data_IF_160520544815
#
_entry.id   IF_160520544815
#
_cell.length_a   1.000
_cell.length_b   1.000
_cell.length_c   1.000
_cell.angle_alpha   90.00
_cell.angle_beta   90.00
_cell.angle_gamma   90.00
#
_symmetry.space_group_name_H-M   'P 1'
#
loop_
_entity.id
_entity.type
_entity.pdbx_description
1 polymer ?
#
# COMPACT_ATOMS: atom_id res chain seq x y z
N UNK A 1 33.11 36.54 -70.55
CA UNK A 1 33.53 36.81 -71.61
C UNK A 1 34.30 36.06 -72.68
N UNK A 2 34.32 35.26 -73.31
CA UNK A 2 33.28 34.58 -74.20
C UNK A 2 33.14 32.90 -74.42
N UNK A 3 32.40 32.30 -75.33
CA UNK A 3 30.81 32.34 -75.73
C UNK A 3 30.43 31.51 -76.04
N UNK A 4 29.11 31.50 -75.84
CA UNK A 4 28.44 30.32 -76.44
C UNK A 4 28.23 29.89 -77.78
N UNK A 5 27.95 28.91 -78.52
CA UNK A 5 26.58 28.70 -78.98
C UNK A 5 26.56 27.30 -79.77
N UNK A 6 24.92 26.85 -79.81
CA UNK A 6 24.20 25.83 -80.30
C UNK A 6 24.08 25.97 -82.05
N UNK A 7 23.76 25.22 -82.70
CA UNK A 7 22.83 23.95 -82.58
C UNK A 7 22.54 23.52 -83.50
N UNK A 8 21.73 22.48 -83.95
CA UNK A 8 20.97 21.86 -85.12
C UNK A 8 20.51 20.15 -84.74
N UNK A 9 19.32 20.12 -84.67
CA UNK A 9 18.54 18.86 -84.90
C UNK A 9 18.52 18.22 -85.75
N UNK A 10 18.12 16.38 -85.51
CA UNK A 10 17.69 15.59 -86.73
C UNK A 10 17.54 14.44 -85.88
N UNK A 11 15.98 13.95 -86.38
CA UNK A 11 14.99 13.05 -86.29
C UNK A 11 15.10 11.51 -85.65
N UNK A 12 14.89 10.58 -85.16
CA UNK A 12 14.33 9.62 -85.74
C UNK A 12 13.77 8.36 -84.52
N UNK A 13 12.82 8.09 -84.92
CA UNK A 13 12.08 6.98 -83.54
C UNK A 13 12.76 5.51 -83.06
N UNK A 14 11.88 5.68 -82.19
CA UNK A 14 12.13 4.08 -81.53
C UNK A 14 11.28 3.89 -80.44
N UNK A 15 10.88 2.54 -80.57
CA UNK A 15 9.24 1.95 -79.55
C UNK A 15 9.50 2.28 -78.39
N UNK A 16 8.49 2.62 -77.87
CA UNK A 16 8.06 2.59 -76.25
C UNK A 16 7.89 1.04 -75.69
N UNK A 17 8.85 0.63 -74.81
CA UNK A 17 8.36 -0.44 -73.85
C UNK A 17 8.19 0.37 -72.28
N UNK A 18 6.70 -0.13 -72.19
CA UNK A 18 6.54 0.64 -70.32
C UNK A 18 6.88 -0.49 -69.60
N UNK A 19 8.32 -0.46 -69.24
CA UNK A 19 8.18 -1.57 -67.54
C UNK A 19 7.33 -0.52 -66.84
N UNK A 20 6.49 -1.39 -66.00
CA UNK A 20 5.53 -1.23 -64.90
C UNK A 20 6.56 -1.23 -63.45
N UNK A 21 6.97 -0.89 -62.77
CA UNK A 21 7.88 -0.63 -61.47
C UNK A 21 6.40 -0.55 -60.66
N UNK A 22 6.51 -2.17 -60.07
CA UNK A 22 6.19 -2.32 -58.61
C UNK A 22 6.21 -1.60 -57.45
N UNK A 23 6.34 -0.87 -56.82
CA UNK A 23 6.53 -0.30 -55.64
C UNK A 23 5.49 -0.87 -54.39
N UNK A 24 6.55 -2.01 -54.15
CA UNK A 24 5.58 -2.82 -53.07
C UNK A 24 5.87 -1.34 -51.67
N UNK A 25 4.96 -0.85 -51.52
CA UNK A 25 4.84 -0.09 -50.08
C UNK A 25 4.75 -1.13 -49.18
N UNK A 26 5.75 -1.49 -48.44
CA UNK A 26 5.81 -2.60 -46.58
C UNK A 26 5.29 -1.10 -45.78
N UNK A 27 4.02 -1.50 -46.19
CA UNK A 27 3.68 -0.47 -44.27
C UNK A 27 3.77 -1.20 -43.15
N UNK A 28 5.35 -0.22 -42.46
CA UNK A 28 5.70 -0.22 -41.22
C UNK A 28 4.60 -0.27 -40.31
N UNK A 29 3.79 -1.58 -39.83
CA UNK A 29 2.84 -1.18 -38.91
C UNK A 29 3.70 -1.22 -37.50
N UNK A 30 4.15 0.64 -37.39
CA UNK A 30 4.33 0.66 -35.99
C UNK A 30 3.30 0.26 -34.73
N UNK A 31 3.68 -0.78 -33.99
CA UNK A 31 2.94 -0.50 -32.67
C UNK A 31 2.49 0.79 -32.45
N UNK A 32 1.39 1.08 -32.45
CA UNK A 32 0.84 1.46 -31.61
C UNK A 32 1.16 1.79 -30.09
N UNK A 33 2.24 2.70 -29.96
CA UNK A 33 2.42 2.91 -28.19
C UNK A 33 0.81 3.60 -27.95
N UNK A 34 -0.04 2.65 -27.42
CA UNK A 34 -1.07 3.84 -26.33
C UNK A 34 -0.24 4.13 -25.75
N UNK A 35 -0.73 5.81 -26.32
CA UNK A 35 -0.38 6.76 -25.12
C UNK A 35 -0.63 7.09 -23.60
N UNK A 36 -0.09 6.20 -23.00
CA UNK A 36 0.14 6.74 -21.40
C UNK A 36 -1.20 7.62 -21.25
N UNK A 37 -2.02 7.16 -20.53
CA UNK A 37 -3.75 8.01 -20.38
C UNK A 37 -3.24 8.44 -19.34
N UNK A 38 -3.09 9.76 -19.22
CA UNK A 38 -2.18 10.84 -18.03
C UNK A 38 -3.66 10.53 -17.05
N UNK A 39 -2.83 10.22 -15.79
CA UNK A 39 -3.82 9.14 -15.02
C UNK A 39 -4.10 8.32 -14.33
N UNK A 40 -5.10 7.96 -13.64
CA UNK A 40 -5.28 6.29 -13.10
C UNK A 40 -6.25 5.83 -14.00
N UNK A 41 -5.97 4.68 -14.10
CA UNK A 41 -6.77 3.18 -14.71
C UNK A 41 -8.20 3.20 -14.10
N UNK A 42 -9.77 2.92 -14.86
CA UNK A 42 -10.26 2.68 -13.57
C UNK A 42 -9.85 1.52 -12.94
N UNK A 43 -10.64 1.13 -11.41
CA UNK A 43 -10.73 0.35 -10.70
C UNK A 43 -10.86 -1.53 -11.08
N UNK A 44 -10.37 -2.34 -11.43
CA UNK A 44 -9.73 -3.83 -11.22
C UNK A 44 -10.39 -4.50 -10.50
N UNK A 45 -11.15 -5.07 -10.28
CA UNK A 45 -11.17 -6.43 -8.89
C UNK A 45 -10.21 -7.43 -9.18
N UNK A 46 -9.30 -7.45 -7.86
CA UNK A 46 -8.34 -9.02 -8.30
C UNK A 46 -9.19 -9.85 -7.00
N UNK A 47 -8.15 -11.18 -6.87
CA UNK A 47 -8.86 -12.06 -6.47
C UNK A 47 -9.71 -13.42 -6.64
N UNK A 48 -9.99 -14.32 -6.04
CA UNK A 48 -10.97 -14.92 -6.50
C UNK A 48 -12.34 -13.68 -6.19
N UNK A 49 -13.40 -15.01 -7.33
CA UNK A 49 -14.43 -14.15 -6.97
C UNK A 49 -15.93 -14.82 -6.40
N UNK A 50 -15.31 -15.62 -5.06
CA UNK A 50 -15.86 -15.94 -4.06
C UNK A 50 -15.52 -15.98 -3.15
N UNK A 51 -16.28 -16.20 -1.83
CA UNK A 51 -16.09 -16.23 -0.36
C UNK A 51 -16.06 -14.92 -0.38
N UNK A 52 -14.81 -14.04 0.70
CA UNK A 52 -14.51 -12.70 1.17
C UNK A 52 -12.97 -12.11 1.32
N UNK A 53 -12.48 -11.22 0.47
CA UNK A 53 -11.48 -10.67 0.72
C UNK A 53 -10.86 -9.29 1.62
N UNK A 54 -10.50 -9.39 2.55
CA UNK A 54 -9.89 -8.46 3.85
C UNK A 54 -8.75 -8.08 3.28
N UNK A 55 -8.52 -6.81 4.21
CA UNK A 55 -7.23 -6.41 4.24
C UNK A 55 -5.96 -6.67 3.12
N UNK A 56 -6.08 -6.23 2.03
CA UNK A 56 -4.88 -6.47 0.83
C UNK A 56 -3.78 -5.59 1.45
N UNK A 57 -2.32 -5.81 1.43
CA UNK A 57 -1.33 -5.47 0.93
C UNK A 57 -0.40 -5.98 -0.92
N UNK A 58 0.51 -4.60 -0.60
CA UNK A 58 0.65 -4.51 -2.12
C UNK A 58 2.27 -4.42 -2.03
N UNK A 59 3.15 -4.99 -2.94
CA UNK A 59 4.70 -4.37 -3.24
C UNK A 59 5.07 -5.06 -4.56
N UNK A 60 5.83 -3.51 -5.08
CA UNK A 60 6.46 -3.94 -6.31
C UNK A 60 7.63 -4.43 -6.74
N UNK A 61 8.56 -4.64 -7.60
CA UNK A 61 9.66 -5.05 -7.36
C UNK A 61 10.28 -4.42 -8.35
N UNK A 62 11.87 -4.32 -8.83
CA UNK A 62 12.87 -3.63 -10.02
C UNK A 62 12.67 -4.13 -11.32
N UNK A 63 11.92 -5.62 -11.43
CA UNK A 63 11.72 -6.36 -12.24
C UNK A 63 10.12 -6.47 -12.85
N UNK A 64 9.78 -5.12 -12.89
CA UNK A 64 7.79 -5.22 -13.37
C UNK A 64 7.09 -5.86 -12.65
N UNK A 65 7.22 -6.88 -11.89
CA UNK A 65 6.01 -7.55 -10.86
C UNK A 65 5.89 -6.47 -10.01
N UNK A 66 4.11 -7.00 -9.88
CA UNK A 66 3.81 -6.61 -8.30
C UNK A 66 3.05 -7.88 -7.94
N UNK A 67 2.96 -7.53 -6.62
CA UNK A 67 2.88 -8.47 -5.47
C UNK A 67 1.54 -8.07 -4.88
N UNK A 68 0.19 -8.47 -4.73
CA UNK A 68 -0.90 -8.64 -3.97
C UNK A 68 -1.26 -9.78 -2.96
N UNK A 69 -0.83 -9.48 -1.50
CA UNK A 69 -1.35 -10.60 -0.55
C UNK A 69 -2.75 -10.05 -0.16
N UNK A 70 -3.32 -10.86 0.13
CA UNK A 70 -4.56 -11.07 1.30
C UNK A 70 -5.19 -11.88 1.66
N UNK A 71 -6.03 -12.11 2.73
CA UNK A 71 -6.30 -13.16 3.70
C UNK A 71 -8.15 -13.79 2.87
N UNK A 72 -8.05 -14.71 2.69
CA UNK A 72 -9.35 -14.94 1.91
C UNK A 72 -9.91 -15.76 2.82
N UNK A 73 -11.33 -15.04 3.47
CA UNK A 73 -12.46 -15.92 4.22
C UNK A 73 -13.74 -16.96 3.24
N UNK A 74 -13.96 -17.44 4.00
CA UNK A 74 -15.10 -18.06 3.38
C UNK A 74 -14.20 -19.59 2.28
N UNK A 75 -14.12 -19.32 1.04
CA UNK A 75 -14.17 -20.46 0.44
C UNK A 75 -13.01 -20.15 -0.15
N UNK A 76 -11.61 -21.31 -0.38
CA UNK A 76 -10.91 -21.44 -1.05
C UNK A 76 -10.90 -22.04 -2.51
N UNK A 77 -10.73 -21.71 -3.84
CA UNK A 77 -10.86 -22.45 -4.88
C UNK A 77 -10.15 -23.61 -4.95
N UNK A 78 -10.21 -25.04 -5.16
CA UNK A 78 -9.11 -25.76 -5.58
C UNK A 78 -8.20 -26.47 -4.01
N UNK A 79 -8.67 -25.61 -3.10
CA UNK A 79 -8.26 -26.09 -1.79
C UNK A 79 -8.95 -26.22 -0.69
N UNK A 80 -10.12 -26.94 -0.76
CA UNK A 80 -11.32 -27.79 0.13
C UNK A 80 -10.28 -27.92 1.69
N UNK A 81 -9.17 -28.12 1.93
CA UNK A 81 -8.02 -28.15 3.01
C UNK A 81 -7.42 -26.97 3.60
N UNK A 82 -7.62 -25.85 3.15
CA UNK A 82 -6.96 -24.64 3.60
C UNK A 82 -7.68 -24.36 4.89
N UNK A 83 -6.94 -23.96 5.67
CA UNK A 83 -7.51 -23.24 6.75
C UNK A 83 -7.98 -21.74 5.90
N UNK A 84 -8.76 -21.42 7.07
CA UNK A 84 -10.05 -20.14 6.80
C UNK A 84 -9.77 -19.16 8.02
N UNK A 85 -9.35 -17.54 7.81
CA UNK A 85 -9.14 -17.29 6.26
C UNK A 85 -7.87 -17.88 5.97
N UNK A 86 -6.93 -18.40 4.57
CA UNK A 86 -5.97 -18.31 3.88
C UNK A 86 -5.00 -17.14 3.23
N UNK A 87 -4.34 -17.15 3.28
CA UNK A 87 -3.41 -15.68 2.44
C UNK A 87 -2.62 -16.12 1.12
N UNK A 88 -3.87 -15.46 0.28
CA UNK A 88 -3.51 -15.71 -1.30
C UNK A 88 -2.68 -14.75 -1.50
N UNK A 89 -1.71 -14.93 -2.98
CA UNK A 89 -1.47 -14.70 -3.34
C UNK A 89 -1.22 -13.83 -4.96
N UNK A 90 -1.30 -12.88 -5.30
CA UNK A 90 -1.75 -12.66 -6.73
C UNK A 90 -0.48 -12.03 -7.28
N UNK A 91 0.30 -11.87 -8.22
CA UNK A 91 1.46 -11.43 -8.94
C UNK A 91 1.34 -11.01 -10.39
N UNK A 92 1.20 -9.82 -10.74
CA UNK A 92 1.58 -9.44 -12.04
C UNK A 92 3.13 -10.04 -12.72
N UNK A 93 2.87 -10.14 -13.55
CA UNK A 93 4.43 -10.06 -14.31
C UNK A 93 5.14 -8.54 -15.26
N UNK A 94 3.86 -7.56 -15.56
CA UNK A 94 4.09 -6.75 -16.57
C UNK A 94 3.32 -5.09 -15.46
N UNK A 95 3.87 -4.95 -14.86
CA UNK A 95 3.88 -3.17 -14.16
C UNK A 95 2.06 -3.39 -13.59
N UNK A 96 1.12 -4.80 -13.15
CA UNK A 96 0.04 -4.62 -13.03
C UNK A 96 -0.88 -4.50 -14.68
N UNK A 97 -0.39 -4.83 -15.84
CA UNK A 97 -1.43 -4.62 -16.56
C UNK A 97 -2.44 -6.36 -16.84
N UNK A 98 -1.75 -7.40 -16.24
CA UNK A 98 -2.40 -8.72 -16.41
C UNK A 98 -1.85 -9.60 -15.26
N UNK A 99 -2.71 -10.50 -14.33
CA UNK A 99 -2.32 -11.13 -13.08
C UNK A 99 -2.40 -12.60 -13.47
N UNK A 100 -1.72 -12.88 -12.77
CA UNK A 100 -1.76 -14.49 -12.11
C UNK A 100 -2.99 -15.21 -11.95
N UNK A 101 -3.25 -16.84 -11.54
CA UNK A 101 -4.55 -16.85 -10.46
C UNK A 101 -3.65 -17.03 -9.25
N UNK A 102 -5.16 -16.60 -8.56
CA UNK A 102 -4.55 -16.27 -7.30
C UNK A 102 -4.25 -18.09 -6.49
N UNK A 103 -3.26 -17.71 -5.73
CA UNK A 103 -3.08 -19.33 -5.39
C UNK A 103 -2.71 -19.16 -3.07
N UNK A 104 -2.63 -19.61 -2.73
CA UNK A 104 -2.17 -19.78 -1.29
C UNK A 104 -0.78 -19.91 -1.35
N UNK A 105 -0.08 -19.13 -0.21
CA UNK A 105 1.63 -18.62 -0.15
C UNK A 105 1.54 -19.69 0.94
N UNK A 106 1.19 -20.29 1.38
CA UNK A 106 1.40 -21.22 2.79
C UNK A 106 0.25 -22.11 3.02
N UNK A 107 -0.27 -23.05 2.28
CA UNK A 107 -1.42 -23.80 2.61
C UNK A 107 -1.06 -24.70 3.65
N UNK A 108 -2.09 -24.67 4.66
CA UNK A 108 -2.28 -25.42 5.97
C UNK A 108 -1.55 -24.68 7.53
N UNK A 109 -2.24 -25.22 8.54
CA UNK A 109 -2.33 -24.69 9.38
C UNK A 109 -3.82 -24.08 10.12
N UNK A 110 -4.07 -22.98 10.49
CA UNK A 110 -4.65 -22.10 11.52
C UNK A 110 -5.13 -21.25 10.30
N UNK A 111 -6.61 -20.64 10.51
CA UNK A 111 -6.74 -18.75 9.92
C UNK A 111 -5.68 -17.85 10.10
N UNK A 112 -5.23 -17.48 8.84
CA UNK A 112 -4.15 -16.43 8.70
C UNK A 112 -4.84 -15.20 8.59
N UNK A 113 -4.48 -14.10 9.15
CA UNK A 113 -5.16 -12.74 9.33
C UNK A 113 -3.62 -11.39 8.49
N UNK A 114 -4.14 -9.95 8.92
CA UNK A 114 -3.69 -9.03 8.56
C UNK A 114 -2.67 -9.55 8.07
N UNK A 115 -2.56 -9.10 6.38
CA UNK A 115 -1.66 -9.40 4.91
C UNK A 115 -0.50 -8.23 5.54
N UNK A 116 0.66 -8.24 5.35
CA UNK A 116 1.74 -7.06 4.94
C UNK A 116 2.66 -8.29 3.77
N UNK A 117 2.86 -7.23 2.78
CA UNK A 117 4.15 -8.12 1.94
C UNK A 117 4.95 -6.58 1.14
N UNK A 118 6.08 -7.01 1.38
CA UNK A 118 7.24 -6.27 1.31
C UNK A 118 8.47 -6.34 0.12
N UNK A 119 8.85 -5.55 -0.87
CA UNK A 119 10.03 -6.03 -1.65
C UNK A 119 11.04 -5.58 -0.36
N UNK A 120 12.51 -6.02 -0.65
CA UNK A 120 13.76 -5.61 -0.16
C UNK A 120 14.35 -4.20 -0.92
N UNK A 121 14.26 -3.25 -0.43
CA UNK A 121 14.47 -1.66 -1.00
C UNK A 121 16.12 -1.81 -1.71
N UNK A 122 17.31 -2.91 -1.10
CA UNK A 122 18.21 -3.15 -1.17
C UNK A 122 18.88 -3.76 -2.76
N UNK A 123 18.01 -4.93 -2.76
CA UNK A 123 18.18 -5.64 -4.09
C UNK A 123 17.06 -5.85 -4.92
N UNK A 124 15.63 -5.13 -4.34
CA UNK A 124 15.07 -4.42 -5.51
C UNK A 124 14.15 -5.91 -6.07
N UNK A 125 14.19 -7.07 -5.35
CA UNK A 125 13.81 -8.67 -5.77
C UNK A 125 13.62 -9.53 -4.58
N UNK A 126 13.82 -9.38 -3.41
CA UNK A 126 13.33 -10.05 -2.43
C UNK A 126 12.33 -9.88 -1.69
N UNK A 127 11.30 -11.06 -1.60
CA UNK A 127 10.03 -10.30 -1.08
C UNK A 127 9.82 -11.00 0.41
N UNK A 128 9.40 -10.35 0.81
CA UNK A 128 8.91 -10.83 2.53
C UNK A 128 7.93 -10.72 2.51
N UNK A 129 6.77 -11.36 3.32
CA UNK A 129 5.32 -11.45 3.73
C UNK A 129 4.93 -11.92 5.18
N UNK A 130 4.06 -10.80 6.13
CA UNK A 130 3.62 -11.30 7.41
C UNK A 130 2.62 -11.38 7.29
N UNK A 131 2.32 -12.01 8.45
CA UNK A 131 1.09 -12.14 9.06
C UNK A 131 0.37 -12.69 10.36
N UNK A 132 -0.18 -12.62 10.70
CA UNK A 132 -0.93 -13.52 11.96
C UNK A 132 -1.37 -14.86 11.66
N UNK A 133 -1.27 -16.04 12.58
CA UNK A 133 -2.47 -17.30 12.69
C UNK A 133 -1.94 -17.79 13.95
N UNK A 134 -2.68 -18.79 14.00
CA UNK A 134 -2.93 -19.88 15.67
C UNK A 134 -3.71 -19.25 16.42
N UNK A 135 -4.67 -18.28 15.83
CA UNK A 135 -5.86 -17.79 16.44
C UNK A 135 -5.31 -16.21 16.90
N UNK A 136 -4.22 -15.63 15.78
CA UNK A 136 -3.36 -14.52 15.87
C UNK A 136 -2.61 -14.77 17.11
N UNK A 137 -1.77 -15.60 17.52
CA UNK A 137 -1.34 -15.74 18.58
C UNK A 137 0.23 -16.14 17.79
N UNK A 138 0.41 -16.09 16.97
CA UNK A 138 1.79 -16.67 16.18
C UNK A 138 2.15 -15.35 15.21
N UNK A 139 2.97 -14.33 15.18
CA UNK A 139 3.28 -13.55 14.14
C UNK A 139 4.44 -14.34 13.11
N UNK A 140 4.12 -13.98 11.80
CA UNK A 140 4.85 -15.21 10.74
C UNK A 140 5.62 -13.92 9.77
N UNK A 141 6.60 -14.45 9.49
CA UNK A 141 7.45 -13.67 8.49
C UNK A 141 7.82 -14.84 7.40
N UNK A 142 7.58 -14.54 6.07
CA UNK A 142 7.85 -15.70 4.61
C UNK A 142 8.73 -14.90 4.27
N UNK A 143 9.53 -15.19 3.69
CA UNK A 143 10.50 -14.88 2.71
C UNK A 143 11.03 -15.70 1.46
N UNK A 144 10.83 -14.96 0.03
CA UNK A 144 10.60 -15.58 -1.16
C UNK A 144 12.28 -14.87 -2.14
N UNK A 145 12.79 -15.55 -2.44
CA UNK A 145 14.16 -15.26 -3.37
C UNK A 145 13.71 -15.66 -4.57
N UNK A 146 12.39 -16.09 -5.36
CA UNK A 146 12.27 -16.53 -6.78
C UNK A 146 10.89 -15.82 -7.16
N UNK A 147 11.12 -14.78 -6.90
CA UNK A 147 9.51 -13.59 -6.81
C UNK A 147 8.40 -14.24 -6.40
N UNK A 148 8.10 -14.69 -5.43
CA UNK A 148 7.04 -15.14 -4.59
C UNK A 148 6.98 -16.53 -4.91
N UNK A 149 7.65 -17.40 -5.85
CA UNK A 149 7.05 -18.58 -6.35
C UNK A 149 7.09 -19.63 -4.99
N UNK A 150 8.15 -19.44 -4.21
CA UNK A 150 8.39 -20.71 -3.04
C UNK A 150 8.54 -19.67 -1.97
N UNK A 151 8.23 -20.10 -0.81
CA UNK A 151 8.11 -19.07 0.65
C UNK A 151 9.25 -20.05 1.39
N UNK A 152 9.77 -19.75 2.17
CA UNK A 152 10.51 -20.22 3.73
C UNK A 152 9.74 -19.28 4.34
N UNK A 153 9.41 -19.80 5.70
CA UNK A 153 8.67 -19.43 6.60
C UNK A 153 8.77 -19.70 8.19
N UNK A 154 8.76 -18.33 9.34
CA UNK A 154 9.17 -18.32 10.44
C UNK A 154 7.95 -18.07 11.19
N UNK A 155 8.07 -18.59 12.50
CA UNK A 155 7.31 -17.24 13.37
C UNK A 155 8.58 -16.93 13.96
N UNK A 156 7.96 -15.26 14.06
CA UNK A 156 9.21 -14.63 14.58
C UNK A 156 8.73 -14.32 15.97
N UNK A 157 7.33 -14.51 16.71
CA UNK A 157 7.27 -14.76 17.61
C UNK A 157 5.73 -15.46 18.15
N UNK A 158 5.52 -15.73 18.95
CA UNK A 158 4.61 -17.17 19.71
C UNK A 158 4.51 -16.52 21.21
N UNK A 159 2.75 -15.73 21.16
CA UNK A 159 2.73 -14.94 22.23
C UNK A 159 1.73 -15.87 23.15
N UNK A 160 1.15 -16.84 22.62
CA UNK A 160 0.06 -17.47 23.64
C UNK A 160 -1.08 -16.66 23.68
N UNK A 161 -0.64 -15.61 23.30
CA UNK A 161 -2.13 -14.81 23.31
C UNK A 161 -2.61 -13.88 21.72
N UNK A 162 -3.48 -13.67 21.20
CA UNK A 162 -4.41 -12.45 20.14
C UNK A 162 -3.43 -11.38 20.42
N UNK A 163 -2.65 -10.90 19.34
CA UNK A 163 -2.17 -10.24 18.61
C UNK A 163 -3.01 -9.13 17.43
N UNK A 164 -2.73 -8.38 17.09
CA UNK A 164 -3.18 -7.93 16.28
C UNK A 164 -1.99 -6.81 15.45
N UNK A 165 -2.72 -6.21 13.91
CA UNK A 165 -1.50 -5.22 13.48
C UNK A 165 -0.20 -5.51 13.17
N UNK A 166 0.17 -6.89 12.53
CA UNK A 166 1.07 -6.94 12.00
C UNK A 166 1.84 -5.63 11.14
N UNK A 167 3.20 -5.24 11.39
CA UNK A 167 3.51 -4.12 9.95
C UNK A 167 5.13 -4.21 9.91
N UNK A 168 5.31 -4.34 8.60
CA UNK A 168 6.83 -5.54 8.27
C UNK A 168 7.45 -4.39 7.83
N UNK A 169 8.66 -4.41 8.07
CA UNK A 169 9.88 -3.82 7.31
C UNK A 169 10.99 -3.98 7.55
N UNK A 170 11.74 -4.13 6.09
CA UNK A 170 12.93 -4.97 5.63
C UNK A 170 14.18 -4.02 4.98
N UNK A 171 15.30 -4.44 5.13
CA UNK A 171 16.53 -3.86 4.28
C UNK A 171 17.81 -4.87 4.31
N UNK A 172 18.02 -5.06 3.32
CA UNK A 172 19.18 -6.23 3.30
C UNK A 172 18.52 -7.57 4.31
N UNK A 173 20.07 -7.37 5.33
CA UNK A 173 19.69 -8.86 6.24
C UNK A 173 18.29 -8.55 7.64
N UNK A 174 18.29 -7.22 7.60
CA UNK A 174 17.33 -6.56 8.90
C UNK A 174 15.86 -6.74 8.15
N UNK A 175 15.32 -7.27 9.40
CA UNK A 175 14.03 -7.84 9.24
C UNK A 175 13.14 -7.42 10.25
N UNK A 176 12.25 -6.52 10.36
CA UNK A 176 11.25 -5.93 11.91
C UNK A 176 9.91 -6.25 11.61
N UNK A 177 9.41 -7.01 12.07
CA UNK A 177 7.82 -6.81 12.11
C UNK A 177 7.57 -6.45 13.34
N UNK A 178 6.44 -5.14 14.10
CA UNK A 178 5.84 -4.92 14.64
C UNK A 178 3.97 -5.56 14.88
N UNK A 179 4.13 -5.83 16.14
CA UNK A 179 2.42 -5.81 16.26
C UNK A 179 1.88 -5.24 17.57
N UNK A 180 0.61 -5.71 17.90
CA UNK A 180 0.08 -4.96 19.01
C UNK A 180 -0.82 -6.16 20.06
N UNK A 181 -0.55 -6.22 21.00
CA UNK A 181 -1.38 -6.85 21.91
C UNK A 181 -1.83 -6.18 23.22
N UNK A 182 -3.30 -5.61 23.44
CA UNK A 182 -3.70 -5.09 23.90
C UNK A 182 -3.36 -3.81 24.09
N UNK A 183 -2.48 -3.04 25.57
CA UNK A 183 -1.47 -1.88 25.60
C UNK A 183 -0.60 -1.68 24.83
N UNK A 184 -0.14 -2.47 24.49
CA UNK A 184 1.06 -3.29 24.07
C UNK A 184 1.80 -3.18 22.72
N UNK A 185 3.07 -2.60 22.24
CA UNK A 185 3.16 -2.78 20.77
C UNK A 185 4.71 -3.36 20.88
N UNK A 186 4.69 -4.45 20.25
CA UNK A 186 5.62 -5.32 20.32
C UNK A 186 6.64 -5.40 18.97
N UNK A 187 7.75 -5.15 18.84
CA UNK A 187 8.53 -5.71 17.38
C UNK A 187 9.42 -6.73 17.50
N UNK A 188 9.23 -7.90 16.19
CA UNK A 188 10.27 -8.73 16.60
C UNK A 188 11.27 -8.50 15.28
N UNK A 189 12.74 -8.51 15.74
CA UNK A 189 13.86 -8.23 14.93
C UNK A 189 14.57 -9.50 14.42
N UNK A 190 15.11 -9.50 13.18
CA UNK A 190 16.31 -10.24 12.55
C UNK A 190 17.47 -9.47 12.34
N UNK A 191 18.40 -10.26 11.96
CA UNK A 191 19.58 -9.98 11.49
C UNK A 191 20.01 -10.59 10.98
N UNK A 192 19.55 -11.81 10.34
CA UNK A 192 19.94 -13.11 9.57
C UNK A 192 19.29 -12.86 8.45
N UNK A 193 18.29 -12.03 7.61
CA UNK A 193 17.60 -12.14 7.07
C UNK A 193 16.33 -12.96 6.99
N UNK A 194 15.58 -13.00 8.39
CA UNK A 194 14.28 -13.73 8.74
C UNK A 194 14.63 -15.11 9.09
N UNK A 195 15.58 -15.03 9.47
CA UNK A 195 15.89 -16.76 9.96
C UNK A 195 15.62 -17.18 11.56
N UNK A 196 16.12 -16.45 11.96
CA UNK A 196 15.72 -15.69 13.75
C UNK A 196 15.42 -14.58 14.28
N UNK A 197 14.68 -14.49 14.93
CA UNK A 197 14.44 -13.57 15.77
C UNK A 197 14.10 -13.24 17.48
N UNK A 198 14.03 -12.03 17.75
CA UNK A 198 14.20 -11.53 18.99
C UNK A 198 12.93 -10.27 18.92
N UNK A 199 12.05 -10.65 20.33
CA UNK A 199 10.79 -9.48 20.58
C UNK A 199 11.49 -8.37 21.87
N UNK A 200 11.06 -7.21 21.44
CA UNK A 200 10.89 -6.10 22.30
C UNK A 200 9.59 -5.59 22.30
N UNK A 201 9.64 -5.46 23.69
CA UNK A 201 8.73 -4.29 23.75
C UNK A 201 8.58 -2.72 23.89
N UNK A 202 8.26 -1.78 22.92
CA UNK A 202 8.56 -0.99 22.68
C UNK A 202 7.73 0.25 23.74
N UNK A 203 6.97 0.13 24.00
CA UNK A 203 5.80 0.84 24.78
C UNK A 203 5.39 -0.05 26.11
N UNK A 204 6.74 0.02 27.27
CA UNK A 204 6.51 -1.18 28.18
C UNK A 204 6.11 -0.84 29.58
N UNK A 205 5.80 1.04 29.48
CA UNK A 205 5.09 1.46 30.68
C UNK A 205 3.25 1.65 30.03
N UNK A 206 2.85 1.17 29.50
CA UNK A 206 1.69 1.74 28.97
C UNK A 206 1.12 0.85 29.81
N UNK A 207 0.22 1.64 30.25
CA UNK A 207 -0.92 1.30 31.01
C UNK A 207 -2.57 0.98 30.91
N UNK A 208 -2.98 1.71 30.05
CA UNK A 208 -4.20 2.32 29.59
C UNK A 208 -4.76 1.78 28.01
N UNK A 209 -5.92 1.54 27.77
CA UNK A 209 -6.18 1.74 26.32
C UNK A 209 -5.71 0.58 25.74
N UNK A 210 -5.95 0.61 24.65
CA UNK A 210 -5.17 -0.35 22.95
C UNK A 210 -4.43 0.60 22.20
N UNK A 211 -3.33 -0.15 21.46
CA UNK A 211 -2.30 -0.33 21.10
C UNK A 211 -2.46 -0.63 19.18
N UNK A 212 -2.64 0.28 18.53
CA UNK A 212 -2.86 -0.41 16.99
C UNK A 212 -1.20 0.29 16.52
N UNK A 213 -0.54 -0.92 15.82
CA UNK A 213 0.45 -0.51 14.95
C UNK A 213 -0.19 -0.18 13.43
N UNK A 214 0.91 0.63 13.22
CA UNK A 214 0.24 1.50 11.87
C UNK A 214 1.36 1.04 10.58
N UNK A 215 2.90 1.98 10.91
CA UNK A 215 3.69 1.81 9.61
C UNK A 215 5.15 1.97 10.18
N UNK A 216 5.93 1.67 9.40
CA UNK A 216 6.96 1.47 9.86
C UNK A 216 8.64 2.25 8.12
N UNK A 217 9.41 2.50 9.13
CA UNK A 217 10.45 3.03 8.30
C UNK A 217 12.12 2.24 9.31
N UNK A 218 13.21 2.00 7.59
CA UNK A 218 14.27 2.30 8.19
C UNK A 218 14.91 3.11 7.19
N UNK A 219 16.02 3.92 8.39
CA UNK A 219 17.01 5.09 7.40
C UNK A 219 17.96 4.48 7.08
N UNK A 220 18.34 5.49 6.28
CA UNK A 220 20.31 4.92 5.72
C UNK A 220 21.25 4.95 6.81
N UNK A 221 20.95 5.33 8.00
CA UNK A 221 21.69 5.12 9.55
C UNK A 221 21.44 3.31 10.02
N UNK A 222 20.42 3.15 9.66
CA UNK A 222 20.10 1.59 9.78
C UNK A 222 19.11 1.31 11.05
N UNK A 223 18.59 2.62 11.29
CA UNK A 223 17.68 3.43 12.43
C UNK A 223 16.61 2.93 12.30
N UNK A 224 15.66 2.25 12.97
CA UNK A 224 14.26 1.27 12.74
C UNK A 224 13.41 2.42 13.29
N UNK A 225 12.10 2.55 12.81
CA UNK A 225 10.96 3.13 13.17
C UNK A 225 9.57 2.17 12.86
N UNK A 226 8.76 2.76 14.16
CA UNK A 226 7.48 2.23 13.91
C UNK A 226 6.58 3.00 14.75
N UNK A 227 5.23 3.40 13.79
CA UNK A 227 4.56 4.69 14.23
C UNK A 227 2.95 3.66 14.52
N UNK A 228 2.41 4.50 15.90
CA UNK A 228 1.49 3.39 16.23
C UNK A 228 0.23 4.67 17.04
N UNK A 229 -0.79 3.76 16.93
CA UNK A 229 -1.64 4.76 17.60
C UNK A 229 -1.97 4.24 19.05
N UNK A 230 -2.31 5.31 20.14
CA UNK A 230 -2.69 4.46 21.58
C UNK A 230 -3.41 5.71 22.41
N UNK A 231 -4.73 4.75 22.24
CA UNK A 231 -5.80 5.17 23.25
C UNK A 231 -5.69 5.02 24.49
N UNK A 232 -6.49 6.23 25.30
CA UNK A 232 -6.11 7.07 26.48
C UNK A 232 -6.87 6.25 27.67
N UNK A 233 -8.31 5.90 27.20
CA UNK A 233 -8.94 4.94 28.32
C UNK A 233 -9.51 3.68 27.99
N UNK A 234 -9.42 2.82 29.81
CA UNK A 234 -9.57 1.32 29.48
C UNK A 234 -11.13 1.03 28.94
N UNK A 235 -11.03 0.04 28.83
CA UNK A 235 -12.18 -0.96 28.71
C UNK A 235 -12.48 -0.52 26.64
N UNK A 236 -11.05 -0.77 26.16
CA UNK A 236 -10.94 -1.29 24.85
C UNK A 236 -10.31 0.21 24.46
N UNK A 237 -10.92 0.23 22.66
CA UNK A 237 -10.06 1.79 22.05
C UNK A 237 -11.03 2.88 22.04
N UNK A 238 -11.09 3.56 23.27
CA UNK A 238 -11.60 4.54 23.86
C UNK A 238 -10.91 5.66 24.27
N UNK A 239 -11.89 6.64 24.09
CA UNK A 239 -11.12 8.12 24.44
C UNK A 239 -10.11 8.80 23.62
N UNK A 240 -9.26 9.89 23.49
CA UNK A 240 -8.80 10.09 22.38
C UNK A 240 -7.25 9.66 22.33
N UNK A 241 -7.14 9.38 21.39
CA UNK A 241 -5.72 9.09 20.55
C UNK A 241 -4.77 9.43 20.30
N UNK A 242 -3.65 9.62 21.14
CA UNK A 242 -2.52 9.55 21.30
C UNK A 242 -1.54 8.49 19.69
N UNK A 243 -0.79 9.83 19.02
CA UNK A 243 0.03 9.19 17.79
C UNK A 243 1.25 9.10 18.08
N UNK A 244 2.06 7.84 18.05
CA UNK A 244 3.19 8.29 18.52
C UNK A 244 4.39 7.26 17.24
N UNK A 245 5.53 7.67 17.04
CA UNK A 245 6.80 6.96 16.76
C UNK A 245 7.52 6.84 17.66
N UNK A 246 7.66 5.54 17.32
CA UNK A 246 9.06 4.68 18.09
C UNK A 246 10.26 4.71 17.52
N UNK A 247 11.58 5.24 17.87
CA UNK A 247 12.69 4.50 16.91
C UNK A 247 13.63 4.01 17.94
N UNK A 248 14.59 3.14 17.33
CA UNK A 248 15.90 2.12 18.15
C UNK A 248 16.80 2.61 16.74
N UNK A 249 17.88 3.09 17.55
CA UNK A 249 19.45 2.80 16.82
C UNK A 249 20.38 1.82 17.11
N UNK A 250 19.82 0.61 17.80
CA UNK A 250 20.81 -0.63 18.02
C UNK A 250 19.99 -2.09 18.08
N UNK A 251 19.30 -1.71 16.39
CA UNK A 251 18.86 -2.94 16.05
C UNK A 251 17.97 -3.75 16.79
N UNK A 252 16.87 -2.45 17.49
CA UNK A 252 15.77 -3.13 17.79
C UNK A 252 16.19 -3.46 19.55
N UNK A 253 16.99 -3.33 20.11
CA UNK A 253 17.38 -3.69 21.31
C UNK A 253 16.18 -2.64 22.53
N UNK A 254 16.63 -1.19 22.14
CA UNK A 254 16.24 -0.24 22.79
C UNK A 254 15.32 0.76 22.49
N UNK A 255 14.38 1.46 23.01
CA UNK A 255 13.35 2.20 21.52
C UNK A 255 13.18 3.28 22.80
N UNK A 256 13.19 4.69 22.01
CA UNK A 256 12.70 5.96 22.78
C UNK A 256 11.18 6.18 21.71
N UNK A 257 10.11 6.43 22.32
CA UNK A 257 8.91 6.93 21.70
C UNK A 257 9.07 8.20 22.03
N UNK A 258 8.36 9.22 20.59
CA UNK A 258 7.88 10.71 20.63
C UNK A 258 6.23 10.52 20.24
N UNK A 259 5.48 11.32 20.89
CA UNK A 259 4.32 11.59 20.66
C UNK A 259 4.30 12.85 19.49
N UNK A 260 3.54 12.56 18.28
CA UNK A 260 3.80 12.95 17.04
C UNK A 260 2.03 14.22 16.93
N UNK A 261 0.77 13.56 17.19
CA UNK A 261 -0.16 14.22 17.27
C UNK A 261 -1.25 13.84 18.49
N UNK A 262 -2.18 14.45 18.28
CA UNK A 262 -2.96 13.71 19.38
C UNK A 262 -4.93 13.90 18.59
N UNK A 263 -5.69 13.00 18.33
CA UNK A 263 -6.97 12.50 17.83
C UNK A 263 -7.72 12.54 19.54
N UNK A 264 -8.93 13.35 18.76
CA UNK A 264 -10.67 13.17 19.70
C UNK A 264 -10.51 11.29 19.51
N UNK A 265 -11.27 11.22 20.22
CA UNK A 265 -12.06 10.17 20.25
C UNK A 265 -12.80 9.33 18.79
N UNK A 266 -12.86 8.06 18.40
CA UNK A 266 -13.20 7.87 17.51
C UNK A 266 -14.33 8.30 17.00
N UNK A 267 -14.91 8.45 15.17
CA UNK A 267 -16.27 8.64 14.99
C UNK A 267 -17.22 7.50 15.25
N UNK A 268 -18.16 7.58 15.39
CA UNK A 268 -19.25 6.37 15.55
C UNK A 268 -19.69 5.54 14.16
N UNK A 269 -18.99 4.24 14.05
CA UNK A 269 -19.43 3.14 13.18
C UNK A 269 -20.47 2.41 12.97
N UNK A 270 -21.69 2.52 13.97
CA UNK A 270 -22.45 1.01 14.28
C UNK A 270 -23.27 1.65 12.76
N UNK A 271 -23.81 2.22 11.55
CA UNK A 271 -24.04 2.05 10.54
C UNK A 271 -23.88 1.43 9.35
N UNK A 272 -21.88 0.92 9.51
CA UNK A 272 -21.56 -0.37 9.08
C UNK A 272 -21.65 -0.81 9.79
N UNK A 273 -21.84 -1.34 10.75
CA UNK A 273 -22.27 -2.31 12.04
C UNK A 273 -20.38 -2.75 12.13
N UNK A 274 -19.42 -1.68 12.26
CA UNK A 274 -18.60 -2.20 12.41
C UNK A 274 -17.97 -1.68 13.74
N UNK A 275 -16.59 -2.42 14.55
CA UNK A 275 -16.27 -2.06 15.61
C UNK A 275 -15.00 -0.67 15.82
N UNK A 276 -14.82 -0.54 17.45
CA UNK A 276 -14.83 0.76 18.21
C UNK A 276 -13.98 1.62 17.30
N UNK A 277 -12.46 1.03 17.04
CA UNK A 277 -11.32 1.39 16.64
C UNK A 277 -11.29 2.18 15.17
N UNK A 278 -12.30 1.13 14.16
CA UNK A 278 -12.11 0.87 12.67
C UNK A 278 -11.82 2.43 11.98
N UNK A 279 -13.10 3.34 12.24
CA UNK A 279 -12.90 4.75 11.45
C UNK A 279 -11.77 5.18 12.92
N UNK A 280 -11.40 5.21 13.81
CA UNK A 280 -10.23 6.23 14.30
C UNK A 280 -9.13 6.27 13.87
N UNK A 281 -8.92 7.55 14.53
CA UNK A 281 -7.66 7.52 13.97
C UNK A 281 -6.38 6.52 13.75
N UNK A 282 -5.59 6.27 12.69
CA UNK A 282 -4.28 5.78 12.37
C UNK A 282 -3.54 6.78 11.76
N UNK A 283 -1.98 5.88 11.84
CA UNK A 283 -1.07 6.88 11.80
C UNK A 283 -0.04 5.70 11.30
N UNK A 284 0.64 5.75 9.62
CA UNK A 284 1.43 5.04 8.87
C UNK A 284 2.65 6.03 8.65
N UNK A 285 3.78 5.25 8.29
CA UNK A 285 4.79 5.99 7.73
C UNK A 285 5.86 5.34 7.09
N UNK A 286 7.13 6.23 6.63
CA UNK A 286 8.00 5.70 5.63
C UNK A 286 8.67 6.21 5.28
N UNK A 287 9.98 5.91 4.20
CA UNK A 287 11.39 6.93 3.87
C UNK A 287 11.28 6.96 2.93
N UNK A 288 11.80 8.16 1.87
CA UNK A 288 12.74 8.08 0.64
C UNK A 288 13.65 7.26 0.89
N UNK A 289 14.66 7.15 -0.12
CA UNK A 289 16.38 6.88 -0.64
C UNK A 289 17.08 7.93 -0.29
N UNK A 290 16.97 8.89 0.66
CA UNK A 290 17.46 10.04 1.25
C UNK A 290 18.04 9.71 2.79
N UNK A 291 17.09 9.19 3.38
CA UNK A 291 16.45 8.90 4.57
C UNK A 291 15.57 10.06 5.37
N UNK A 292 14.90 10.75 4.38
CA UNK A 292 13.52 11.67 4.74
C UNK A 292 12.65 10.55 5.13
N UNK A 293 12.13 10.64 6.63
CA UNK A 293 10.75 10.28 7.24
C UNK A 293 9.66 11.14 6.78
N UNK A 294 8.98 10.51 6.16
CA UNK A 294 7.13 10.87 6.26
C UNK A 294 6.28 10.06 7.61
N UNK A 295 5.37 11.07 7.70
CA UNK A 295 4.33 10.46 8.16
C UNK A 295 3.29 11.11 7.83
N UNK A 296 2.06 10.04 7.67
CA UNK A 296 0.21 10.10 7.40
C UNK A 296 -0.17 9.74 7.90
N UNK A 297 -1.27 10.67 8.68
CA UNK A 297 -2.00 10.35 9.50
C UNK A 297 -3.78 10.75 9.56
N UNK A 298 -4.67 10.30 9.92
CA UNK A 298 -6.00 10.98 10.57
C UNK A 298 -6.32 11.44 11.78
N UNK A 299 -6.68 12.46 12.31
CA UNK A 299 -7.14 12.60 13.09
C UNK A 299 -8.11 14.22 13.38
N UNK A 300 -9.07 13.57 14.58
CA UNK A 300 -10.28 14.55 14.68
C UNK A 300 -9.64 15.72 16.22
N UNK A 301 -10.13 16.89 15.23
CA UNK A 301 -10.08 17.73 16.30
C UNK A 301 -10.67 17.97 17.88
N UNK A 302 -11.89 16.90 18.27
CA UNK A 302 -12.54 17.01 19.15
C UNK A 302 -13.21 15.21 19.24
N UNK A 303 -13.57 15.16 20.21
CA UNK A 303 -14.10 13.77 20.83
C UNK A 303 -15.31 13.49 19.47
N UNK A 304 -15.27 12.37 18.92
CA UNK A 304 -16.47 11.81 17.88
C UNK A 304 -16.17 13.04 16.42
N UNK A 305 -15.51 13.81 16.47
CA UNK A 305 -15.73 14.73 15.40
C UNK A 305 -15.26 14.43 14.19
N UNK A 306 -15.87 14.69 13.32
CA UNK A 306 -15.02 13.85 11.46
C UNK A 306 -13.41 14.16 11.39
N UNK A 307 -13.24 13.25 11.39
CA UNK A 307 -11.60 13.26 10.99
C UNK A 307 -10.59 13.80 9.80
N UNK A 308 -9.70 14.69 9.95
CA UNK A 308 -9.04 14.98 8.62
C UNK A 308 -7.75 14.16 8.29
N UNK A 309 -6.94 14.46 7.47
CA UNK A 309 -6.07 13.47 6.74
C UNK A 309 -4.73 14.72 6.98
N UNK A 310 -3.81 13.90 7.63
CA UNK A 310 -1.90 15.04 7.79
C UNK A 310 -1.03 14.33 7.31
N UNK A 311 -0.22 15.42 7.03
CA UNK A 311 0.98 15.06 6.68
C UNK A 311 2.13 15.87 7.74
N UNK A 312 3.25 15.08 8.11
CA UNK A 312 4.47 15.75 9.09
C UNK A 312 5.65 15.28 7.89
N UNK A 313 7.23 15.88 7.86
CA UNK A 313 7.63 15.18 7.57
C UNK A 313 9.52 14.98 8.38
N UNK A 314 10.65 14.54 8.56
CA UNK A 314 11.66 14.58 8.89
C UNK A 314 12.78 14.31 8.11
N UNK A 315 13.76 15.14 8.55
CA UNK A 315 15.18 15.51 7.69
C UNK A 315 16.22 15.11 8.91
N UNK A 316 16.26 15.17 10.59
CA UNK A 316 16.63 14.67 11.52
C UNK A 316 16.24 13.30 11.75
N UNK A 317 15.94 12.00 11.05
CA UNK A 317 15.84 10.60 11.69
C UNK A 317 14.92 11.04 12.70
N UNK A 318 13.90 11.66 12.83
CA UNK A 318 12.81 11.28 13.51
C UNK A 318 13.03 12.11 15.12
N UNK A 319 13.82 12.89 15.37
CA UNK A 319 14.23 13.91 16.09
C UNK A 319 13.26 15.15 16.48
N UNK A 320 12.48 15.89 15.01
CA UNK A 320 11.71 17.07 14.74
C UNK A 320 11.00 16.79 13.71
N UNK A 321 10.31 17.22 13.14
CA UNK A 321 9.21 17.01 12.34
C UNK A 321 8.56 18.87 11.68
N UNK A 322 8.45 18.46 10.74
CA UNK A 322 7.68 19.60 9.79
C UNK A 322 6.43 19.91 10.81
N UNK A 323 5.63 21.33 10.44
CA UNK A 323 4.59 21.67 11.16
C UNK A 323 3.75 20.43 10.19
N UNK A 324 2.33 19.94 11.02
CA UNK A 324 1.39 19.37 10.55
C UNK A 324 0.90 19.97 9.56
N UNK A 325 0.97 19.24 8.32
CA UNK A 325 -0.35 20.04 7.14
C UNK A 325 -1.55 19.25 6.76
N UNK A 326 -2.52 20.03 6.61
CA UNK A 326 -3.82 19.46 6.28
C UNK A 326 -3.52 19.07 4.58
N UNK A 327 -3.55 17.72 3.90
CA UNK A 327 -3.20 17.50 3.22
C UNK A 327 -4.79 17.00 1.71
N UNK A 328 -5.77 17.37 2.42
CA UNK A 328 -7.50 17.22 1.93
C UNK A 328 -7.33 18.46 1.16
N UNK A 329 -7.95 18.90 0.40
CA UNK A 329 -8.57 19.53 -0.37
C UNK A 329 -11.00 19.74 -0.29
N UNK A 330 -10.89 18.54 0.53
CA UNK A 330 -12.69 18.07 1.07
C UNK A 330 -12.58 19.40 1.76
N UNK A 331 -13.75 19.89 1.75
CA UNK A 331 -14.77 21.09 3.04
C UNK A 331 -14.68 20.38 4.36
N UNK A 332 -14.27 21.60 5.15
CA UNK A 332 -14.40 21.10 6.94
C UNK A 332 -15.64 20.30 7.06
N UNK A 333 -15.44 19.46 7.72
CA UNK A 333 -16.50 18.02 8.38
C UNK A 333 -16.60 17.15 7.63
N UNK A 334 -15.86 16.86 6.34
CA UNK A 334 -15.59 15.83 5.24
C UNK A 334 -14.95 14.69 6.74
N UNK A 335 -14.99 13.15 6.58
CA UNK A 335 -14.90 11.94 7.34
C UNK A 335 -13.17 11.42 6.42
N UNK A 336 -12.18 11.51 6.78
CA UNK A 336 -11.07 10.69 6.19
C UNK A 336 -10.69 9.54 7.06
N UNK A 337 -10.13 8.52 6.60
CA UNK A 337 -9.56 7.67 7.11
C UNK A 337 -8.66 6.50 6.32
N UNK A 338 -7.85 5.82 7.20
CA UNK A 338 -6.94 4.57 6.24
C UNK A 338 -5.96 5.37 5.17
N UNK A 339 -5.04 5.61 5.97
CA UNK A 339 -3.82 6.67 5.48
C UNK A 339 -2.66 5.82 4.70
N UNK A 340 -2.62 5.89 3.75
CA UNK A 340 -1.08 4.92 3.13
C UNK A 340 -0.61 5.99 2.17
N UNK A 341 0.59 5.65 2.69
CA UNK A 341 1.70 6.19 2.18
C UNK A 341 2.92 5.65 1.41
N UNK A 342 3.00 6.20 0.15
CA UNK A 342 5.03 5.29 0.15
C UNK A 342 5.67 6.25 -0.49
N UNK A 343 7.22 6.03 -0.93
CA UNK A 343 8.39 6.84 -0.88
C UNK A 343 9.12 6.17 -1.61
N UNK A 344 9.92 7.16 -2.93
CA UNK A 344 10.75 6.80 -3.57
C UNK A 344 12.04 7.24 -3.71
N UNK A 345 11.69 8.19 -4.62
CA UNK A 345 13.29 8.81 -5.04
C UNK A 345 13.46 9.71 -3.72
N UNK A 346 14.64 10.69 -3.88
CA UNK A 346 14.79 11.53 -2.78
C UNK A 346 13.63 12.71 -2.66
N UNK A 347 12.69 12.84 -1.84
CA UNK A 347 11.18 13.94 -1.99
C UNK A 347 10.29 13.38 -3.05
N UNK A 348 10.27 12.27 -3.70
CA UNK A 348 9.31 11.40 -4.47
C UNK A 348 8.27 11.17 -2.93
N UNK A 349 7.26 11.30 -3.02
CA UNK A 349 6.40 10.93 -2.00
C UNK A 349 4.71 11.00 -2.46
N UNK A 350 4.15 9.48 -2.06
CA UNK A 350 2.68 9.42 -2.35
C UNK A 350 1.88 9.09 -1.54
N UNK A 351 0.19 9.40 -1.77
CA UNK A 351 -0.44 9.40 -0.64
C UNK A 351 -1.82 9.18 -1.03
N UNK A 352 -2.49 8.34 -0.14
CA UNK A 352 -3.56 8.41 -0.34
C UNK A 352 -4.53 8.01 0.84
N UNK A 353 -5.86 8.23 0.79
CA UNK A 353 -6.93 7.89 1.65
C UNK A 353 -8.28 7.39 1.29
N UNK A 354 -9.26 7.42 2.23
CA UNK A 354 -10.54 7.05 2.10
C UNK A 354 -10.94 8.28 2.57
N UNK A 355 -12.20 9.25 1.90
CA UNK A 355 -12.87 10.02 2.66
C UNK A 355 -14.46 10.14 2.09
N UNK A 356 -15.47 10.33 2.78
CA UNK A 356 -16.58 10.45 2.67
C UNK A 356 -17.46 12.04 1.96
N UNK A 357 -16.41 12.53 1.28
CA UNK A 357 -17.10 13.68 0.61
C UNK A 357 -18.41 13.74 -0.23
N UNK A 358 -18.37 12.47 -0.76
CA UNK A 358 -19.85 12.34 -1.18
C UNK A 358 -20.61 11.22 -0.80
N UNK A 359 -20.38 11.62 0.95
CA UNK A 359 -21.73 10.97 1.42
C UNK A 359 -23.57 11.15 1.05
N UNK A 360 -23.76 9.55 1.07
CA UNK A 360 -22.99 8.68 2.30
C UNK A 360 -22.37 7.85 1.62
N UNK A 361 -21.44 7.98 0.44
CA UNK A 361 -20.41 6.77 -0.43
C UNK A 361 -19.08 7.43 0.33
N UNK A 362 -18.20 6.60 0.17
CA UNK A 362 -16.49 6.47 0.56
C UNK A 362 -16.09 6.90 -1.14
N UNK A 363 -14.93 7.33 -1.07
CA UNK A 363 -14.18 7.09 -2.38
C UNK A 363 -12.74 7.05 -1.77
N UNK A 364 -12.07 6.27 -2.48
CA UNK A 364 -10.32 6.76 -2.19
C UNK A 364 -9.57 7.84 -3.37
N UNK A 365 -8.89 8.32 -2.31
CA UNK A 365 -8.09 9.54 -3.18
C UNK A 365 -6.66 9.43 -3.12
N UNK A 366 -6.07 10.09 -3.63
CA UNK A 366 -4.35 10.04 -3.71
C UNK A 366 -3.62 11.97 -4.54
N UNK A 367 -2.57 12.25 -3.52
CA UNK A 367 -1.63 12.82 -4.43
C UNK A 367 -0.70 12.41 -4.05
N UNK A 368 0.69 13.45 -5.13
CA UNK A 368 1.94 13.11 -4.58
C UNK A 368 2.58 14.49 -4.50
N UNK A 369 3.64 14.05 -3.98
CA UNK A 369 5.11 15.25 -3.71
C UNK A 369 6.05 15.14 -4.02
N UNK A 370 6.90 15.92 -4.80
CA UNK A 370 7.98 15.54 -5.95
C UNK A 370 8.95 16.54 -4.92
N UNK A 371 8.56 17.04 -3.55
CA UNK A 371 9.76 18.16 -2.96
C UNK A 371 9.46 18.00 -1.21
N UNK A 372 9.33 16.31 -0.85
CA UNK A 372 9.02 15.82 0.53
C UNK A 372 7.93 16.43 0.82
N UNK A 373 6.96 16.78 0.39
CA UNK A 373 5.46 16.90 1.17
C UNK A 373 5.20 18.85 1.27
N UNK A 374 6.84 19.72 0.75
CA UNK A 374 6.48 20.72 0.91
C UNK A 374 5.10 21.34 -0.14
N UNK A 375 4.99 20.79 -1.60
CA UNK A 375 4.28 21.12 -2.21
C UNK A 375 3.29 19.74 -2.27
N UNK A 376 2.17 19.80 -2.61
CA UNK A 376 1.52 18.89 -3.15
C UNK A 376 0.64 18.90 -4.65
N UNK A 377 0.40 18.18 -4.97
CA UNK A 377 -0.16 17.67 -6.69
C UNK A 377 -1.67 18.05 -6.08
N UNK A 378 -2.85 18.19 -7.37
CA UNK A 378 -3.72 18.45 -7.44
C UNK A 378 -4.62 16.62 -6.70
N UNK A 379 -5.85 16.67 -5.83
CA UNK A 379 -6.29 15.61 -5.37
C UNK A 379 -7.01 15.02 -6.48
N UNK A 380 -6.55 13.62 -7.23
CA UNK A 380 -7.37 12.42 -7.91
C UNK A 380 -7.72 11.56 -7.15
N UNK A 381 -9.46 11.33 -7.67
CA UNK A 381 -10.02 10.47 -7.14
C UNK A 381 -9.60 8.44 -8.45
N UNK A 382 -9.36 7.69 -7.31
CA UNK A 382 -8.54 6.92 -8.03
C UNK A 382 -9.59 5.59 -7.65
N UNK A 383 -10.61 6.02 -7.15
CA UNK A 383 -12.26 4.81 -7.16
C UNK A 383 -12.94 5.22 -8.05
N UNK A 384 -13.30 4.22 -9.03
CA UNK A 384 -13.95 4.38 -9.90
C UNK A 384 -15.24 3.59 -10.07
N UNK A 385 -16.77 4.05 -10.66
CA UNK A 385 -17.70 3.28 -10.85
C UNK A 385 -17.38 1.64 -11.81
N UNK A 386 -17.76 0.31 -10.96
CA UNK A 386 -17.85 -0.72 -11.57
C UNK A 386 -19.08 -1.59 -11.42
N UNK A 387 -20.08 -1.56 -12.74
CA UNK A 387 -21.04 -2.06 -12.46
C UNK A 387 -20.96 -3.97 -12.18
N UNK A 388 -22.21 -4.39 -11.30
CA UNK A 388 -22.07 -5.60 -11.07
C UNK A 388 -22.02 -5.58 -9.78
N UNK A 389 -22.03 -4.80 -8.72
CA UNK A 389 -21.56 -4.78 -7.87
C UNK A 389 -22.34 -3.58 -6.49
N UNK A 390 -22.91 -4.20 -5.50
CA UNK A 390 -24.55 -3.35 -4.79
C UNK A 390 -23.19 -2.53 -3.98
N UNK A 391 -22.31 -2.15 -3.73
CA UNK A 391 -21.68 -1.43 -2.83
C UNK A 391 -21.06 -0.74 -3.64
N UNK A 392 -20.82 -0.65 -5.03
CA UNK A 392 -20.36 0.14 -5.81
C UNK A 392 -21.40 1.28 -6.33
N UNK A 393 -21.29 2.46 -6.53
CA UNK A 393 -22.43 3.45 -7.09
C UNK A 393 -21.52 4.23 -8.22
N UNK A 394 -22.15 5.39 -8.84
CA UNK A 394 -21.51 6.09 -9.96
C UNK A 394 -20.70 7.50 -8.70
N UNK A 395 -21.39 7.57 -7.96
CA UNK A 395 -20.72 8.65 -6.90
C UNK A 395 -19.42 8.32 -5.93
N UNK A 396 -19.43 6.96 -5.94
CA UNK A 396 -18.28 6.17 -4.83
C UNK A 396 -18.77 4.89 -4.32
N UNK A 397 -18.22 4.29 -3.47
CA UNK A 397 -18.29 2.91 -2.44
C UNK A 397 -19.04 3.14 -1.40
N UNK A 398 -19.58 1.78 -0.68
CA UNK A 398 -20.35 2.17 0.44
C UNK A 398 -19.92 2.02 1.79
N UNK A 399 -18.96 1.27 1.69
CA UNK A 399 -17.87 0.91 3.32
C UNK A 399 -16.59 0.61 2.58
N UNK A 400 -15.62 1.39 3.14
CA UNK A 400 -14.28 1.02 3.22
C UNK A 400 -13.89 -0.38 4.03
N UNK A 401 -13.81 -1.47 3.35
CA UNK A 401 -13.59 -3.13 4.14
C UNK A 401 -12.12 -3.58 4.25
N UNK A 402 -11.89 -3.93 5.12
CA UNK A 402 -11.18 -4.03 5.87
C UNK A 402 -10.43 -2.37 6.19
N UNK A 403 -9.73 -3.04 7.46
CA UNK A 403 -8.88 -1.78 7.69
C UNK A 403 -7.50 -1.44 7.52
N UNK A 404 -7.10 -1.89 6.55
CA UNK A 404 -5.38 -1.95 5.46
C UNK A 404 -5.86 -1.51 3.96
N UNK A 405 -5.19 -0.25 3.52
CA UNK A 405 -5.19 -0.22 2.26
C UNK A 405 -3.60 0.46 2.57
N UNK A 406 -3.17 0.13 1.03
CA UNK A 406 -1.90 0.09 0.45
C UNK A 406 -1.50 0.66 -0.89
N UNK A 407 -0.57 1.27 -1.29
CA UNK A 407 -0.05 2.08 -2.36
C UNK A 407 1.76 1.61 -2.16
N UNK A 408 2.22 1.50 -3.97
CA UNK A 408 3.64 1.24 -3.90
C UNK A 408 3.63 1.78 -5.08
N UNK A 409 5.38 1.88 -5.40
CA UNK A 409 5.55 2.57 -7.07
C UNK A 409 6.12 1.40 -7.52
N UNK A 410 5.94 1.18 -8.98
CA UNK A 410 6.39 0.43 -9.52
C UNK A 410 8.00 0.55 -10.04
N UNK A 411 8.19 -0.29 -11.39
CA UNK A 411 9.75 -0.21 -11.97
C UNK A 411 9.60 0.71 -12.86
N UNK A 412 8.16 1.13 -13.51
CA UNK A 412 7.96 2.46 -14.02
C UNK A 412 7.87 4.08 -13.22
N UNK A 413 8.32 3.78 -12.35
CA UNK A 413 7.29 5.05 -11.32
C UNK A 413 6.16 5.17 -10.79
N UNK A 414 5.60 4.07 -11.54
CA UNK A 414 3.69 4.28 -11.36
C UNK A 414 3.18 4.07 -10.32
N UNK A 415 2.32 4.33 -9.50
CA UNK A 415 1.55 4.51 -8.04
C UNK A 415 0.59 3.22 -8.73
N UNK A 416 0.90 2.07 -8.04
CA UNK A 416 0.09 0.77 -7.58
C UNK A 416 -0.80 0.84 -6.48
N UNK A 417 -2.11 0.57 -6.39
CA UNK A 417 -2.78 1.15 -4.97
C UNK A 417 -3.40 -0.13 -5.29
N UNK A 418 -4.17 -0.93 -3.88
CA UNK A 418 -4.67 -1.59 -3.32
C UNK A 418 -5.49 -1.37 -2.40
N UNK A 419 -7.21 -1.36 -2.09
CA UNK A 419 -7.77 -1.45 -1.01
C UNK A 419 -9.09 -2.13 -1.27
N UNK A 420 -9.66 -2.16 0.07
CA UNK A 420 -11.25 -3.45 -0.06
C UNK A 420 -12.56 -2.62 -0.04
N UNK A 421 -13.42 -2.92 -0.61
CA UNK A 421 -14.44 -2.21 -0.91
C UNK A 421 -16.04 -3.28 -0.57
N UNK A 422 -16.80 -2.79 0.05
CA UNK A 422 -17.62 -3.76 0.85
C UNK A 422 -19.00 -2.91 1.01
N UNK A 423 -20.16 -3.54 1.22
CA UNK A 423 -21.83 -2.84 1.99
C UNK A 423 -21.34 -2.78 3.13
N UNK A 424 -20.83 -3.42 3.95
CA UNK A 424 -20.46 -3.19 5.47
C UNK A 424 -19.50 -3.82 5.98
N UNK A 425 -18.87 -3.69 7.28
CA UNK A 425 -18.11 -4.79 7.97
C UNK A 425 -18.88 -5.79 7.70
N UNK A 426 -19.62 -6.91 8.11
CA UNK A 426 -20.31 -8.03 8.26
C UNK A 426 -20.47 -8.88 7.23
N UNK A 427 -20.43 -8.38 5.64
CA UNK A 427 -21.06 -8.53 4.58
C UNK A 427 -19.55 -8.97 3.67
N UNK A 428 -19.68 -9.84 2.90
CA UNK A 428 -18.25 -10.47 2.30
C UNK A 428 -18.18 -8.88 1.19
N UNK A 429 -16.63 -8.44 1.42
CA UNK A 429 -16.23 -7.52 0.51
C UNK A 429 -15.44 -7.91 -0.76
N UNK A 430 -14.81 -7.08 -1.49
CA UNK A 430 -13.28 -7.37 -2.58
C UNK A 430 -12.30 -6.45 -2.35
N UNK A 431 -11.83 -7.10 -2.71
CA UNK A 431 -10.26 -6.17 -2.80
C UNK A 431 -10.25 -5.72 -4.66
N UNK A 432 -10.27 -4.28 -5.01
CA UNK A 432 -9.22 -3.43 -6.04
C UNK A 432 -8.65 -2.65 -6.51
N UNK A 433 -8.27 -2.55 -7.02
CA UNK A 433 -7.09 -2.72 -7.69
C UNK A 433 -6.95 -1.08 -8.64
N UNK A 434 -5.71 -0.57 -8.71
CA UNK A 434 -5.35 0.34 -10.11
C UNK A 434 -4.05 1.12 -10.02
N UNK A 435 -4.05 1.56 -11.26
CA UNK A 435 -2.33 2.27 -11.61
C UNK A 435 -2.59 3.33 -11.94
N UNK A 436 -1.06 4.19 -11.60
CA UNK A 436 -1.07 5.38 -13.05
C UNK A 436 -0.48 6.15 -11.95
N UNK A 437 -0.67 7.72 -12.37
CA UNK A 437 0.59 9.00 -11.81
C UNK A 437 -0.09 9.94 -12.43
#
# INVERSE_FOLDING_TARGET
MLGELALSLGLLRYSHYVIAIVVVLSAVLAPSALAATSGFSPQTRLGFTVGDQWEPAIAADGSSHVYILYPQYGTVPKCPSCALPTMILVISNDNGQTWQAPRPISPGGSGQFDAQIVVDPLDRRTVYASWLQNNKSDTVVAKSVDFGQTWSVVVADSTNAGVDKPILVVRGKDVYVGYNHAQKVWVSSSHDGGATFTSANINSNAKLGWSLAGGAAIDLAGNVFFSWAGYTQNGGAKGPVNLYISKSSDAGQNWTTTLLDVSGSPPGCSAYQCGWAYLGAQITMTADSAGTLYALWNAGAASTSNERIYFSSSTTAGATWSPKQDVSLASIGVEHSFPAIVAGSAGDVRIAWMDSRNSPLWNTYYRSSTNGGATWSGETRISSYVPGYKYIQSKGFSFPFGDYFEIDIDSHGETQAVWGEGLNYQTPGAIWYTNGR
#
